data_IF_565038650946
#
_entry.id   IF_565038650946
#
_cell.length_a   1.000
_cell.length_b   1.000
_cell.length_c   1.000
_cell.angle_alpha   90.00
_cell.angle_beta   90.00
_cell.angle_gamma   90.00
#
_symmetry.space_group_name_H-M   'P 1'
#
loop_
_entity.id
_entity.type
_entity.pdbx_description
1 polymer ?
#
# COMPACT_ATOMS: atom_id res chain seq x y z
N UNK A 1 -17.73 25.56 25.35
CA UNK A 1 -17.30 25.48 24.51
C UNK A 1 -17.63 23.99 24.05
N UNK A 2 -18.74 23.58 23.34
CA UNK A 2 -19.58 22.20 22.43
C UNK A 2 -18.26 21.57 21.86
N UNK A 3 -17.77 20.79 22.69
CA UNK A 3 -17.24 19.44 21.37
C UNK A 3 -17.64 18.82 20.61
N UNK A 4 -17.35 19.73 19.15
CA UNK A 4 -18.10 19.10 17.99
C UNK A 4 -17.40 17.31 18.34
N UNK A 5 -18.49 16.46 18.58
CA UNK A 5 -18.21 14.88 18.26
C UNK A 5 -17.32 14.68 16.41
N UNK A 6 -16.56 14.43 16.44
CA UNK A 6 -15.36 14.12 15.54
C UNK A 6 -16.37 13.71 14.60
N UNK A 7 -16.68 14.58 13.65
CA UNK A 7 -16.95 14.38 12.09
C UNK A 7 -16.50 12.92 11.29
N UNK A 8 -15.50 12.27 12.03
CA UNK A 8 -14.95 10.58 10.70
C UNK A 8 -15.78 10.98 9.54
N UNK A 9 -14.74 10.95 8.48
CA UNK A 9 -15.48 10.99 6.89
C UNK A 9 -16.12 9.62 6.90
N UNK A 10 -16.98 9.58 6.00
CA UNK A 10 -17.70 7.70 5.98
C UNK A 10 -16.13 6.63 5.03
N UNK A 11 -15.26 7.08 4.62
CA UNK A 11 -14.28 6.21 4.32
C UNK A 11 -13.25 5.86 5.49
N UNK A 12 -13.38 7.04 6.69
CA UNK A 12 -12.44 6.88 7.74
C UNK A 12 -13.51 5.42 8.53
N UNK A 13 -14.92 5.53 8.52
CA UNK A 13 -15.46 5.20 9.36
C UNK A 13 -15.49 3.22 9.22
N UNK A 14 -15.67 3.56 7.46
CA UNK A 14 -15.37 1.90 6.91
C UNK A 14 -14.21 1.70 6.89
N UNK A 15 -12.92 2.28 7.09
CA UNK A 15 -12.06 1.81 7.56
C UNK A 15 -11.16 1.06 8.62
N UNK A 16 -12.42 1.97 9.81
CA UNK A 16 -12.40 1.81 11.29
C UNK A 16 -12.75 0.26 11.10
N UNK A 17 -14.47 0.32 10.71
CA UNK A 17 -14.72 -1.02 10.79
C UNK A 17 -13.86 -2.31 10.58
N UNK A 18 -13.67 -1.70 9.19
CA UNK A 18 -12.84 -3.10 8.08
C UNK A 18 -11.53 -3.30 8.78
N UNK A 19 -10.67 -2.66 10.03
CA UNK A 19 -9.57 -2.85 10.78
C UNK A 19 -9.88 -3.19 11.47
N UNK A 20 -11.39 -3.28 12.15
CA UNK A 20 -11.70 -4.23 13.39
C UNK A 20 -11.94 -5.56 12.98
N UNK A 21 -12.52 -5.69 11.97
CA UNK A 21 -13.05 -7.17 11.36
C UNK A 21 -11.61 -7.70 11.07
N UNK A 22 -10.65 -7.57 10.16
CA UNK A 22 -9.69 -7.86 10.05
C UNK A 22 -8.45 -8.48 11.37
N UNK A 23 -8.85 -7.50 12.46
CA UNK A 23 -7.80 -7.78 13.73
C UNK A 23 -8.62 -9.01 14.87
N UNK A 24 -10.30 -9.14 14.80
CA UNK A 24 -10.79 -10.26 15.09
C UNK A 24 -9.97 -11.63 14.55
N UNK A 25 -10.11 -11.27 12.89
CA UNK A 25 -9.73 -12.67 12.15
C UNK A 25 -8.51 -12.74 12.99
N UNK A 26 -7.25 -11.98 12.83
CA UNK A 26 -5.82 -12.15 13.04
C UNK A 26 -6.13 -12.63 14.63
N UNK A 27 -6.61 -12.23 15.18
CA UNK A 27 -6.84 -12.67 16.59
C UNK A 27 -7.22 -14.54 16.94
N UNK A 28 -7.86 -14.45 15.69
CA UNK A 28 -8.53 -16.37 15.83
C UNK A 28 -7.73 -17.00 15.21
N UNK A 29 -6.68 -16.73 14.35
CA UNK A 29 -5.90 -17.49 13.97
C UNK A 29 -4.56 -17.55 15.07
N UNK A 30 -4.40 -16.20 16.39
CA UNK A 30 -2.87 -16.16 17.26
C UNK A 30 -1.97 -15.82 16.76
N UNK A 31 -2.48 -14.44 15.38
CA UNK A 31 -1.41 -13.51 14.78
C UNK A 31 -1.11 -12.41 15.60
N UNK A 32 -0.25 -12.07 15.52
CA UNK A 32 0.05 -10.60 16.45
C UNK A 32 0.20 -9.52 14.99
N UNK A 33 -0.58 -8.50 15.03
CA UNK A 33 -1.42 -7.59 14.16
C UNK A 33 0.18 -6.12 14.70
N UNK A 34 0.99 -5.81 13.68
CA UNK A 34 2.07 -5.40 13.76
C UNK A 34 2.70 -3.75 14.21
N UNK A 35 3.73 -3.10 14.31
CA UNK A 35 3.46 -1.95 15.28
C UNK A 35 3.30 -0.67 14.50
N UNK A 36 1.91 -0.82 13.89
CA UNK A 36 1.55 0.46 12.94
C UNK A 36 0.83 1.01 13.63
N UNK A 37 0.42 2.14 13.92
CA UNK A 37 -0.87 2.93 15.11
C UNK A 37 -1.80 2.76 14.15
N UNK A 38 -2.97 2.70 15.00
CA UNK A 38 -4.14 2.66 14.34
C UNK A 38 -4.15 4.12 13.36
N UNK A 39 -3.60 5.48 13.49
CA UNK A 39 -4.04 6.15 12.77
C UNK A 39 -3.45 5.64 11.26
N UNK A 40 -2.26 5.35 11.04
CA UNK A 40 -1.28 5.10 10.32
C UNK A 40 -2.06 3.83 9.08
N UNK A 41 -2.62 2.95 9.88
CA UNK A 41 -3.27 1.60 9.14
C UNK A 41 -4.82 2.95 8.45
N UNK A 42 -5.62 3.29 9.60
CA UNK A 42 -7.00 4.06 8.86
C UNK A 42 -6.35 5.32 7.72
N UNK A 43 -5.31 5.78 8.21
CA UNK A 43 -5.30 6.87 7.17
C UNK A 43 -4.42 5.90 5.27
N UNK A 44 -3.88 5.04 5.40
CA UNK A 44 -3.47 4.11 4.20
C UNK A 44 -4.40 3.51 3.55
N UNK A 45 -5.78 2.79 4.67
CA UNK A 45 -6.65 2.37 4.10
C UNK A 45 -7.66 3.66 3.51
N UNK A 46 -7.68 5.18 3.87
CA UNK A 46 -8.90 6.21 3.37
C UNK A 46 -8.26 6.45 2.09
N UNK A 47 -6.65 6.60 2.13
CA UNK A 47 -5.72 6.86 0.72
C UNK A 47 -6.16 5.80 -0.18
N UNK A 48 -6.04 4.17 0.28
CA UNK A 48 -6.73 3.16 -1.27
C UNK A 48 -7.70 3.43 -1.46
N UNK A 49 -8.88 3.79 -0.67
CA UNK A 49 -10.39 4.39 -0.93
C UNK A 49 -10.59 5.02 -1.74
N UNK A 50 -9.42 6.47 -1.86
CA UNK A 50 -9.67 7.31 -2.76
C UNK A 50 -9.29 7.41 -3.83
N UNK A 51 -8.03 6.93 -3.95
CA UNK A 51 -7.28 5.77 -5.49
C UNK A 51 -8.32 5.11 -6.01
N UNK A 52 -9.26 3.87 -5.55
CA UNK A 52 -9.97 3.34 -6.18
C UNK A 52 -10.95 4.12 -6.40
N UNK A 53 -11.77 5.19 -5.71
CA UNK A 53 -12.83 6.13 -6.58
C UNK A 53 -12.35 6.34 -7.61
N UNK A 54 -11.21 7.10 -7.63
CA UNK A 54 -10.18 7.78 -8.72
C UNK A 54 -10.32 7.12 -9.91
N UNK A 55 -10.16 5.29 -10.05
CA UNK A 55 -9.76 4.61 -11.03
C UNK A 55 -10.96 4.01 -11.34
N UNK A 56 -12.01 4.35 -10.17
CA UNK A 56 -13.30 3.60 -10.80
C UNK A 56 -14.36 4.12 -11.48
N UNK A 57 -14.01 5.47 -11.44
CA UNK A 57 -15.08 6.96 -12.08
C UNK A 57 -16.74 6.51 -11.23
N UNK A 58 -16.71 5.43 -10.00
CA UNK A 58 -17.70 4.88 -9.80
C UNK A 58 -18.99 6.55 -8.79
N UNK A 59 -19.76 6.21 -9.63
CA UNK A 59 -21.22 7.28 -9.38
C UNK A 59 -21.27 7.29 -7.92
N UNK A 60 -21.31 8.90 -7.22
CA UNK A 60 -21.63 8.85 -5.84
C UNK A 60 -22.68 7.99 -5.14
N UNK A 61 -23.65 7.69 -5.93
CA UNK A 61 -24.45 6.92 -5.59
C UNK A 61 -23.93 5.18 -5.26
N UNK A 62 -23.01 4.40 -5.90
CA UNK A 62 -22.49 3.55 -6.01
C UNK A 62 -21.31 3.31 -4.79
N UNK A 63 -20.71 4.59 -4.82
CA UNK A 63 -19.64 4.64 -3.93
C UNK A 63 -19.72 4.77 -2.79
N UNK A 64 -21.01 5.67 -2.42
CA UNK A 64 -21.71 5.56 -1.16
C UNK A 64 -22.48 4.25 -0.81
N UNK A 65 -22.72 3.53 -0.98
CA UNK A 65 -23.50 1.80 -1.60
C UNK A 65 -22.18 1.34 -0.83
N UNK A 66 -21.04 1.09 -1.34
CA UNK A 66 -20.03 0.35 -1.04
C UNK A 66 -19.63 0.67 0.22
N UNK A 67 -18.91 2.20 0.83
CA UNK A 67 -18.78 2.55 2.14
C UNK A 67 -20.22 2.22 3.15
N UNK A 68 -21.48 2.29 2.74
CA UNK A 68 -22.20 1.68 3.46
C UNK A 68 -21.86 0.06 3.95
N UNK A 69 -22.00 -0.78 2.87
CA UNK A 69 -21.58 -2.23 2.95
C UNK A 69 -20.33 -2.04 3.84
N UNK A 70 -19.33 -1.38 3.31
CA UNK A 70 -17.88 -2.14 4.92
C UNK A 70 -18.19 -1.27 5.81
N UNK A 71 -18.71 -0.20 6.24
CA UNK A 71 -19.10 -0.03 7.55
C UNK A 71 -20.17 -1.03 7.93
N UNK A 72 -21.41 -1.61 7.55
CA UNK A 72 -22.41 -2.38 8.30
C UNK A 72 -21.52 -3.75 8.25
N UNK A 73 -20.65 -3.92 7.36
CA UNK A 73 -19.95 -5.38 7.47
C UNK A 73 -19.83 -5.59 9.04
N UNK A 74 -19.72 -7.34 8.94
CA UNK A 74 -19.65 -7.83 10.55
C UNK A 74 -18.58 -8.90 10.65
N UNK A 75 -18.27 -9.45 9.36
CA UNK A 75 -17.42 -10.12 9.30
C UNK A 75 -16.23 -10.52 7.92
N UNK A 76 -15.49 -10.84 7.85
CA UNK A 76 -14.40 -10.65 6.81
C UNK A 76 -14.60 -10.75 5.51
N UNK A 77 -15.90 -12.23 5.61
CA UNK A 77 -16.86 -12.23 4.14
C UNK A 77 -17.51 -11.55 3.77
N UNK A 78 -18.06 -10.91 4.60
CA UNK A 78 -18.83 -9.47 4.28
C UNK A 78 -17.99 -8.17 3.59
N UNK A 79 -16.95 -8.32 3.74
CA UNK A 79 -16.21 -6.86 3.64
C UNK A 79 -15.72 -7.80 1.92
N UNK A 80 -15.55 -9.01 2.06
CA UNK A 80 -15.28 -9.44 0.57
C UNK A 80 -16.14 -9.12 -0.63
N UNK A 81 -17.17 -9.47 -0.21
CA UNK A 81 -18.93 -8.86 -0.80
C UNK A 81 -18.93 -7.87 -1.60
N UNK A 82 -18.53 -7.13 -0.23
CA UNK A 82 -19.07 -5.36 -0.49
C UNK A 82 -18.24 -5.04 -1.36
N UNK A 83 -16.86 -5.61 -2.45
CA UNK A 83 -15.98 -5.53 -3.17
C UNK A 83 -16.87 -5.37 -4.51
N UNK A 84 -18.44 -6.37 -4.36
CA UNK A 84 -18.76 -6.38 -5.66
C UNK A 84 -19.57 -5.78 -6.59
N UNK A 85 -20.43 -4.90 -5.49
CA UNK A 85 -20.73 -3.68 -6.42
C UNK A 85 -19.80 -2.96 -7.31
N UNK A 86 -18.52 -2.52 -7.08
CA UNK A 86 -17.60 -1.95 -7.68
C UNK A 86 -17.53 -2.93 -8.93
N UNK A 87 -16.93 -2.18 -9.92
CA UNK A 87 -16.34 -2.75 -11.46
C UNK A 87 -15.84 -3.71 -11.16
N UNK A 88 -15.46 -5.03 -12.31
CA UNK A 88 -14.53 -6.29 -12.01
C UNK A 88 -13.00 -5.94 -11.82
N UNK A 89 -12.48 -3.98 -12.50
CA UNK A 89 -11.77 -4.22 -12.28
C UNK A 89 -11.24 -3.27 -11.22
N UNK A 90 -12.40 -2.43 -10.08
CA UNK A 90 -12.26 -2.04 -8.93
C UNK A 90 -11.59 -3.20 -7.61
N UNK A 91 -12.56 -4.15 -8.19
CA UNK A 91 -12.50 -5.38 -7.49
C UNK A 91 -10.90 -6.25 -7.31
N UNK A 92 -10.36 -6.20 -8.15
CA UNK A 92 -9.22 -6.41 -8.72
C UNK A 92 -8.17 -5.82 -7.83
N UNK A 93 -7.66 -4.37 -7.95
CA UNK A 93 -6.99 -3.23 -7.32
C UNK A 93 -7.27 -3.52 -5.95
N UNK A 94 -8.37 -3.40 -5.27
CA UNK A 94 -8.48 -3.79 -3.33
C UNK A 94 -7.93 -5.16 -3.00
N UNK A 95 -7.98 -6.80 -4.11
CA UNK A 95 -7.61 -7.27 -4.00
C UNK A 95 -5.98 -7.52 -3.62
N UNK A 96 -5.46 -6.82 -4.88
CA UNK A 96 -3.87 -6.73 -5.08
C UNK A 96 -3.05 -6.15 -3.99
N UNK A 97 -4.25 -4.54 -3.33
CA UNK A 97 -3.38 -3.77 -2.53
C UNK A 97 -3.72 -4.60 -0.99
N UNK A 98 -5.06 -5.50 -0.52
CA UNK A 98 -4.74 -6.08 0.90
C UNK A 98 -3.67 -7.29 0.62
N UNK A 99 -3.71 -7.65 -0.74
CA UNK A 99 -2.20 -9.05 -0.54
C UNK A 99 -0.97 -8.28 -0.45
N UNK A 100 -0.62 -7.20 -0.50
CA UNK A 100 0.63 -6.15 -0.41
C UNK A 100 0.80 -6.14 0.99
N UNK A 101 -0.70 -5.35 1.38
CA UNK A 101 -0.85 -5.60 2.90
C UNK A 101 -0.13 -6.25 4.21
N UNK A 102 -0.85 -7.85 3.31
CA UNK A 102 -0.63 -8.84 4.51
C UNK A 102 0.81 -9.70 3.86
N UNK A 103 1.32 -9.29 2.87
CA UNK A 103 2.44 -9.76 2.48
C UNK A 103 3.42 -9.38 3.42
N UNK A 104 4.49 -10.08 4.19
CA UNK A 104 5.49 -9.49 4.77
C UNK A 104 6.38 -8.78 3.71
N UNK A 105 7.40 -7.83 3.74
CA UNK A 105 7.99 -6.89 2.83
C UNK A 105 8.98 -8.00 2.32
N UNK A 106 8.84 -8.39 0.65
CA UNK A 106 9.38 -10.07 0.09
C UNK A 106 10.94 -9.47 0.05
N UNK A 107 11.59 -9.67 0.41
CA UNK A 107 12.90 -10.03 0.53
C UNK A 107 13.43 -10.76 -0.87
N UNK A 108 13.88 -9.54 -1.58
CA UNK A 108 14.34 -9.63 -3.08
C UNK A 108 14.40 -8.81 -3.83
N UNK A 109 15.51 -7.38 -3.80
CA UNK A 109 15.41 -6.75 -5.03
C UNK A 109 16.80 -7.99 -5.31
N UNK A 110 16.53 -7.81 -6.54
CA UNK A 110 17.61 -8.12 -7.66
C UNK A 110 17.83 -6.92 -8.31
N UNK A 111 18.83 -6.27 -7.77
CA UNK A 111 19.31 -4.79 -8.21
C UNK A 111 20.42 -5.27 -8.94
N UNK A 112 20.64 -5.42 -10.63
CA UNK A 112 21.34 -5.04 -11.32
C UNK A 112 23.09 -5.59 -11.15
N UNK A 113 23.02 -6.94 -12.02
CA UNK A 113 23.91 -7.20 -12.76
C UNK A 113 23.80 -6.99 -14.69
N UNK A 114 23.97 -5.53 -14.33
CA UNK A 114 24.18 -5.23 -16.32
C UNK A 114 25.40 -5.37 -16.60
N UNK A 115 25.23 -6.53 -17.59
CA UNK A 115 26.61 -6.47 -18.33
C UNK A 115 27.43 -4.71 -19.02
N UNK A 116 28.47 -5.06 -18.59
CA UNK A 116 29.37 -4.36 -19.31
C UNK A 116 30.63 -4.66 -19.90
N UNK A 117 30.13 -4.82 -21.46
CA UNK A 117 31.15 -5.42 -22.56
C UNK A 117 32.22 -4.02 -22.89
N UNK A 118 33.17 -4.54 -22.44
CA UNK A 118 34.70 -4.27 -22.95
C UNK A 118 35.25 -2.89 -23.86
N UNK A 119 36.08 -2.37 -23.59
CA UNK A 119 37.18 -2.03 -24.48
C UNK A 119 38.44 -1.39 -23.88
N UNK A 120 39.12 -1.76 -24.94
CA UNK A 120 40.72 -1.33 -24.58
C UNK A 120 41.54 -0.20 -24.63
N UNK A 121 42.38 0.23 -24.51
CA UNK A 121 43.71 1.16 -24.91
C UNK A 121 43.42 2.73 -24.64
N UNK A 122 44.50 2.61 -24.70
CA UNK A 122 45.61 4.28 -24.67
C UNK A 122 45.54 4.88 -22.90
N UNK A 123 47.22 4.84 -23.36
CA UNK A 123 48.10 6.01 -21.92
C UNK A 123 47.85 7.95 -22.97
N UNK A 124 48.17 8.65 -21.93
CA UNK A 124 49.82 9.01 -22.08
C UNK A 124 50.60 9.35 -20.68
N UNK A 125 51.80 9.39 -21.02
CA UNK A 125 52.23 10.45 -20.38
C UNK A 125 52.28 11.49 -19.65
N UNK A 126 52.92 11.99 -18.95
CA UNK A 126 53.82 12.89 -18.63
C UNK A 126 55.16 12.91 -18.29
N UNK A 127 56.18 13.88 -19.13
CA UNK A 127 57.53 13.97 -18.52
C UNK A 127 58.11 14.40 -17.62
N UNK A 128 59.02 14.41 -17.09
CA UNK A 128 60.28 15.40 -16.64
C UNK A 128 61.11 14.57 -15.14
N UNK A 129 62.11 15.25 -14.45
CA UNK A 129 63.17 15.50 -15.19
C UNK A 129 64.27 14.34 -14.95
N UNK A 130 65.78 14.85 -15.76
CA UNK A 130 67.09 13.89 -15.47
C UNK A 130 67.69 14.26 -14.32
N UNK A 131 67.99 13.55 -13.09
CA UNK A 131 69.02 14.02 -12.36
C UNK A 131 70.59 12.94 -12.76
N UNK A 132 71.66 13.51 -13.12
CA UNK A 132 72.77 12.53 -13.23
C UNK A 132 73.36 13.32 -11.87
N UNK A 133 74.05 12.22 -11.23
CA UNK A 133 74.74 12.25 -10.46
C UNK A 133 75.72 11.11 -10.01
N UNK A 134 76.98 10.51 -10.57
CA UNK A 134 78.13 10.64 -10.10
C UNK A 134 78.41 9.56 -9.69
#
# INVERSE_FOLDING_TARGET
ALALAGCTSPEQRACENKKQIELEKLKSYGLDVGDKSNAEVIAGCVDTLARLRADTEASDAVWSAYLGCLTSATTNGQLEECLGPLTQDAAKHMLEEQLKQLAPPAAGDPADAASDPAADDAAPAPSQPRKKLY
#
